data_IF_784626235418
#
_entry.id   IF_784626235418
#
_cell.length_a   1.000
_cell.length_b   1.000
_cell.length_c   1.000
_cell.angle_alpha   90.00
_cell.angle_beta   90.00
_cell.angle_gamma   90.00
#
_symmetry.space_group_name_H-M   'P 1'
#
loop_
_entity.id
_entity.type
_entity.pdbx_description
1 polymer ?
#
# COMPACT_ATOMS: atom_id res chain seq x y z
N UNK A 1 4.64 47.06 35.14
CA UNK A 1 4.73 46.06 34.02
C UNK A 1 4.13 44.53 34.09
N UNK A 2 3.18 44.33 34.39
CA UNK A 2 2.52 43.07 34.62
C UNK A 2 1.22 43.31 33.42
N UNK A 3 0.73 44.16 32.73
CA UNK A 3 -0.33 44.06 32.11
C UNK A 3 0.00 43.60 30.29
N UNK A 4 1.51 43.93 30.33
CA UNK A 4 1.97 43.49 28.78
C UNK A 4 2.60 42.20 28.72
N UNK A 5 2.81 41.41 30.46
CA UNK A 5 2.67 40.28 30.19
C UNK A 5 1.75 39.04 30.20
N UNK A 6 0.73 39.37 30.84
CA UNK A 6 -0.76 38.91 31.28
C UNK A 6 -1.68 38.74 29.65
N UNK A 7 -1.29 39.78 28.73
CA UNK A 7 -1.79 40.24 27.11
C UNK A 7 -1.27 39.42 26.27
N UNK A 8 0.17 39.12 26.41
CA UNK A 8 1.28 38.57 25.52
C UNK A 8 0.56 37.03 26.07
N UNK A 9 0.21 36.76 27.31
CA UNK A 9 -0.02 35.03 27.25
C UNK A 9 -0.70 34.48 26.40
N UNK A 10 -2.21 35.34 27.12
CA UNK A 10 -3.31 35.41 25.95
C UNK A 10 -3.12 34.81 24.92
N UNK A 11 -2.70 35.78 24.23
CA UNK A 11 -2.41 36.28 22.69
C UNK A 11 -1.54 34.68 21.81
N UNK A 12 -0.17 34.20 22.97
CA UNK A 12 -0.12 33.04 22.69
C UNK A 12 -0.51 31.93 22.88
N UNK A 13 -1.60 31.54 24.19
CA UNK A 13 -2.64 30.93 24.31
C UNK A 13 -3.45 30.83 23.07
N UNK A 14 -4.54 31.91 22.91
CA UNK A 14 -5.45 31.57 21.47
C UNK A 14 -4.60 31.21 20.00
N UNK A 15 -3.49 31.47 20.16
CA UNK A 15 -2.88 31.45 19.00
C UNK A 15 -1.70 30.21 18.26
N UNK A 16 -1.49 29.59 19.86
CA UNK A 16 -0.55 28.78 19.46
C UNK A 16 -1.08 27.37 19.12
N UNK A 17 -2.16 26.99 19.73
CA UNK A 17 -3.03 26.02 20.03
C UNK A 17 -3.54 25.97 18.35
N UNK A 18 -4.09 26.65 17.54
CA UNK A 18 -4.46 26.44 16.52
C UNK A 18 -3.52 26.72 15.48
N UNK A 19 -2.36 27.04 15.30
CA UNK A 19 -1.11 26.78 14.76
C UNK A 19 -0.62 25.94 14.72
N UNK A 20 -0.45 25.56 16.10
CA UNK A 20 -0.01 23.74 16.30
C UNK A 20 -0.90 22.61 15.63
N UNK A 21 -2.11 22.75 15.97
CA UNK A 21 -2.79 21.66 15.04
C UNK A 21 -2.62 21.69 13.58
N UNK A 22 -2.33 23.18 12.97
CA UNK A 22 -2.31 22.67 11.64
C UNK A 22 -0.98 22.52 11.02
N UNK A 23 0.08 22.75 11.88
CA UNK A 23 1.36 22.03 12.08
C UNK A 23 1.63 20.42 11.92
N UNK A 24 0.96 20.32 13.33
CA UNK A 24 0.24 18.77 13.12
C UNK A 24 -0.13 18.31 12.07
N UNK A 25 -1.16 18.49 11.70
CA UNK A 25 -1.47 17.68 10.22
C UNK A 25 -0.98 17.84 9.16
N UNK A 26 -0.02 18.30 8.75
CA UNK A 26 1.06 18.25 7.75
C UNK A 26 2.13 17.83 8.29
N UNK A 27 2.40 17.57 9.15
CA UNK A 27 4.02 16.28 9.55
C UNK A 27 2.93 14.74 9.75
N UNK A 28 1.69 15.15 10.60
CA UNK A 28 0.97 13.69 10.24
C UNK A 28 1.23 13.02 8.67
N UNK A 29 0.20 14.31 7.50
CA UNK A 29 0.40 13.84 6.33
C UNK A 29 1.91 13.40 5.64
N UNK A 30 2.86 14.46 5.66
CA UNK A 30 4.36 13.50 5.52
C UNK A 30 4.35 12.50 6.06
N UNK A 31 4.76 12.05 7.29
CA UNK A 31 4.48 10.94 7.97
C UNK A 31 4.11 9.67 7.02
N UNK A 32 2.88 9.99 7.04
CA UNK A 32 2.05 8.87 6.63
C UNK A 32 2.12 8.65 5.11
N UNK A 33 2.90 9.75 4.20
CA UNK A 33 3.54 9.35 3.10
C UNK A 33 4.72 8.56 3.29
N UNK A 34 5.46 9.34 4.07
CA UNK A 34 6.35 8.26 3.71
C UNK A 34 6.45 6.88 4.25
N UNK A 35 5.60 6.37 4.93
CA UNK A 35 4.64 5.20 5.48
C UNK A 35 4.11 4.13 4.16
N UNK A 36 3.79 5.02 3.59
CA UNK A 36 3.12 4.09 2.57
C UNK A 36 4.25 4.10 1.43
N UNK A 37 5.33 4.99 0.98
CA UNK A 37 6.41 4.65 0.51
C UNK A 37 7.31 3.48 1.05
N UNK A 38 7.42 3.63 1.92
CA UNK A 38 8.28 1.81 2.96
C UNK A 38 7.49 1.26 2.90
N UNK A 39 5.95 1.20 2.72
CA UNK A 39 5.59 0.03 2.61
C UNK A 39 5.16 -0.87 1.02
N UNK A 40 4.96 0.10 -0.05
CA UNK A 40 4.96 0.06 -1.20
C UNK A 40 6.40 -1.13 -1.45
N UNK A 41 8.03 -0.42 -0.99
CA UNK A 41 8.82 -1.04 -1.10
C UNK A 41 8.99 -2.27 -0.84
N UNK A 42 8.66 -2.10 0.78
CA UNK A 42 8.28 -3.86 1.12
C UNK A 42 7.26 -4.65 0.34
N UNK A 43 6.36 -4.41 -0.47
CA UNK A 43 5.39 -5.20 -1.36
C UNK A 43 6.18 -5.44 -2.63
N UNK A 44 7.00 -4.30 -3.07
CA UNK A 44 7.71 -5.26 -4.39
C UNK A 44 8.89 -6.09 -4.16
N UNK A 45 9.63 -5.92 -2.67
CA UNK A 45 10.74 -7.00 -2.31
C UNK A 45 9.53 -8.51 -2.29
N UNK A 46 8.42 -8.11 -1.61
CA UNK A 46 7.67 -9.72 -1.61
C UNK A 46 6.95 -10.15 -2.36
N UNK A 47 6.62 -9.19 -3.97
CA UNK A 47 6.52 -9.58 -5.34
C UNK A 47 7.53 -10.41 -5.68
N UNK A 48 8.64 -9.65 -6.10
CA UNK A 48 9.56 -10.21 -6.06
C UNK A 48 10.05 -11.73 -5.73
N UNK A 49 10.15 -11.74 -4.35
CA UNK A 49 10.08 -13.08 -3.83
C UNK A 49 9.49 -14.53 -4.41
N UNK A 50 8.01 -13.70 -4.27
CA UNK A 50 6.62 -14.81 -4.73
C UNK A 50 7.00 -14.88 -6.40
N UNK A 51 7.30 -13.82 -7.37
CA UNK A 51 7.75 -14.72 -8.44
C UNK A 51 8.31 -15.20 -8.45
N UNK A 52 9.78 -15.69 -8.45
CA UNK A 52 10.58 -16.18 -7.73
C UNK A 52 10.34 -17.63 -7.92
N UNK A 53 9.67 -17.72 -6.70
CA UNK A 53 8.83 -19.00 -6.23
C UNK A 53 7.63 -19.72 -7.08
N UNK A 54 7.00 -19.14 -7.72
CA UNK A 54 6.24 -19.07 -8.74
C UNK A 54 7.05 -19.74 -9.91
N UNK A 55 7.92 -18.79 -10.54
CA UNK A 55 9.00 -19.68 -11.61
C UNK A 55 8.96 -20.90 -11.23
N UNK A 56 9.99 -20.85 -9.99
CA UNK A 56 10.27 -22.37 -9.62
C UNK A 56 9.26 -23.31 -9.23
N UNK A 57 8.35 -23.47 -9.37
CA UNK A 57 6.95 -24.02 -9.47
C UNK A 57 6.60 -24.41 -10.98
N UNK A 58 6.27 -23.12 -12.20
CA UNK A 58 6.29 -23.75 -12.82
C UNK A 58 7.47 -24.84 -13.75
N UNK A 59 8.79 -24.40 -13.56
CA UNK A 59 10.08 -25.10 -14.04
C UNK A 59 9.99 -26.83 -13.15
N UNK A 60 9.12 -26.59 -12.28
CA UNK A 60 9.29 -28.13 -11.95
C UNK A 60 7.49 -28.61 -12.96
N UNK A 61 6.93 -28.14 -13.47
CA UNK A 61 5.98 -28.64 -14.07
C UNK A 61 4.54 -28.87 -13.38
N UNK A 62 4.87 -28.38 -12.13
CA UNK A 62 3.52 -28.39 -10.90
C UNK A 62 2.61 -27.17 -11.40
N UNK A 63 1.48 -26.99 -10.74
CA UNK A 63 0.31 -25.59 -10.83
C UNK A 63 0.77 -24.76 -9.81
N UNK A 64 0.97 -23.38 -10.01
CA UNK A 64 0.36 -22.70 -9.31
C UNK A 64 -0.79 -22.44 -8.04
N UNK A 65 -0.37 -22.48 -6.66
CA UNK A 65 -2.03 -22.51 -6.19
C UNK A 65 -2.58 -20.84 -6.12
N UNK A 66 -3.97 -21.39 -6.39
CA UNK A 66 -5.15 -20.15 -7.15
C UNK A 66 -5.05 -19.01 -5.98
N UNK A 67 -4.96 -19.04 -4.41
CA UNK A 67 -4.86 -18.19 -3.74
C UNK A 67 -3.43 -17.46 -3.63
N UNK A 68 -2.32 -18.42 -4.17
CA UNK A 68 -0.91 -17.34 -4.66
C UNK A 68 -1.11 -16.42 -5.77
N UNK A 69 -1.93 -16.82 -6.66
CA UNK A 69 -2.85 -15.80 -8.03
C UNK A 69 -3.51 -14.91 -7.40
N UNK A 70 -4.12 -15.30 -6.98
CA UNK A 70 -5.16 -13.83 -6.29
C UNK A 70 -4.16 -12.83 -5.35
N UNK A 71 -3.37 -13.04 -4.48
CA UNK A 71 -2.86 -12.54 -3.39
C UNK A 71 -1.89 -11.49 -4.60
N UNK A 72 -1.57 -12.18 -6.18
CA UNK A 72 -0.18 -11.46 -6.93
C UNK A 72 -1.39 -10.36 -7.34
N UNK A 73 -2.53 -10.83 -7.91
CA UNK A 73 -3.07 -9.95 -8.78
C UNK A 73 -3.72 -8.87 -7.58
N UNK A 74 -3.89 -9.36 -6.35
CA UNK A 74 -4.40 -8.43 -5.07
C UNK A 74 -2.86 -6.96 -5.20
N UNK A 75 -2.03 -7.62 -5.03
CA UNK A 75 -0.84 -6.89 -4.79
C UNK A 75 -0.56 -5.57 -6.07
N UNK A 76 -0.97 -5.83 -6.85
CA UNK A 76 -0.77 -5.20 -8.35
C UNK A 76 -1.66 -4.21 -8.25
N UNK A 77 -2.89 -4.46 -7.72
CA UNK A 77 -4.03 -3.71 -7.73
C UNK A 77 -3.55 -2.25 -6.40
N UNK A 78 -3.59 -3.08 -5.28
CA UNK A 78 -2.54 -2.39 -4.26
C UNK A 78 -1.56 -1.39 -4.61
N UNK A 79 -0.63 -2.30 -5.48
CA UNK A 79 0.55 -0.83 -6.72
C UNK A 79 -0.35 -0.21 -6.72
N UNK A 80 -1.05 -0.09 -7.72
CA UNK A 80 -1.62 1.05 -8.37
C UNK A 80 -2.11 2.19 -7.82
N UNK A 81 -3.00 1.55 -6.64
CA UNK A 81 -3.52 2.77 -5.82
C UNK A 81 -2.35 3.29 -5.18
N UNK A 82 -0.97 2.57 -4.49
CA UNK A 82 -0.66 3.48 -3.78
C UNK A 82 0.23 4.78 -4.56
N UNK A 83 0.68 4.18 -5.59
CA UNK A 83 1.21 4.95 -6.69
C UNK A 83 0.60 6.19 -7.17
N UNK A 84 -1.06 5.87 -7.50
CA UNK A 84 -2.17 7.20 -8.03
C UNK A 84 -2.19 7.80 -6.30
N UNK A 85 -1.96 8.00 -5.45
CA UNK A 85 -1.84 8.16 -4.08
C UNK A 85 -0.57 9.14 -4.07
N UNK A 86 0.23 8.65 -4.31
CA UNK A 86 1.92 9.18 -4.17
C UNK A 86 2.14 10.31 -5.42
N UNK A 87 1.56 10.39 -6.73
CA UNK A 87 1.28 10.82 -8.16
C UNK A 87 0.86 11.86 -7.80
N UNK A 88 -0.51 12.06 -6.39
CA UNK A 88 -1.00 13.06 -6.33
C UNK A 88 -0.40 14.02 -5.28
N UNK A 89 0.22 13.48 -4.37
CA UNK A 89 1.01 14.68 -3.87
C UNK A 89 1.46 15.92 -3.79
N UNK A 90 1.87 16.09 -5.12
CA UNK A 90 2.09 17.38 -5.98
C UNK A 90 1.24 18.70 -6.26
N UNK A 91 -0.60 17.35 -6.28
CA UNK A 91 -1.54 18.24 -6.56
C UNK A 91 -1.98 19.22 -5.12
N UNK A 92 -1.78 18.67 -4.42
CA UNK A 92 -2.46 19.50 -2.89
C UNK A 92 -1.00 20.61 -1.99
N UNK A 93 -0.14 20.54 -3.11
CA UNK A 93 0.68 22.12 -3.08
C UNK A 93 0.32 23.77 -2.96
N UNK A 94 -0.85 23.65 -4.19
CA UNK A 94 -1.32 24.80 -4.85
C UNK A 94 -2.54 25.98 -4.75
N UNK A 95 -3.36 24.94 -3.22
CA UNK A 95 -4.85 25.89 -2.90
C UNK A 95 -4.54 26.34 -1.54
N UNK A 96 -4.16 27.57 -1.13
CA UNK A 96 -4.43 27.97 0.26
C UNK A 96 -4.65 29.44 -0.46
N UNK A 97 -6.04 30.03 0.16
CA UNK A 97 -6.67 31.56 -0.68
C UNK A 97 -7.31 32.19 0.47
N UNK A 98 -6.90 32.67 1.17
CA UNK A 98 -7.39 34.22 2.59
C UNK A 98 -7.87 33.60 3.43
N UNK A 99 -7.02 32.73 4.37
CA UNK A 99 -7.05 32.21 5.90
C UNK A 99 -7.87 30.58 5.77
N UNK A 100 -8.86 30.83 4.53
CA UNK A 100 -9.29 29.07 4.84
C UNK A 100 -8.34 28.53 3.75
N UNK A 101 -7.26 27.21 4.40
CA UNK A 101 -6.79 26.95 3.45
C UNK A 101 -7.58 25.16 2.71
N UNK A 102 -8.47 25.07 2.16
CA UNK A 102 -8.87 24.04 1.41
C UNK A 102 -8.24 22.81 1.14
N UNK A 103 -7.10 22.87 1.27
CA UNK A 103 -6.05 21.83 1.04
C UNK A 103 -5.83 21.42 2.59
N UNK A 104 -6.54 21.83 3.83
CA UNK A 104 -6.02 21.18 4.91
C UNK A 104 -7.49 20.22 5.40
N UNK A 105 -7.98 19.68 4.47
CA UNK A 105 -9.10 18.83 4.33
C UNK A 105 -8.38 17.34 3.64
N UNK A 106 -8.01 18.47 2.06
CA UNK A 106 -7.10 17.29 1.26
C UNK A 106 -6.46 17.03 2.29
N UNK A 107 -5.14 17.36 2.44
CA UNK A 107 -3.96 16.78 3.08
C UNK A 107 -4.56 15.54 4.69
N UNK A 108 -5.48 16.14 5.13
CA UNK A 108 -6.44 15.12 6.22
C UNK A 108 -6.61 13.68 5.15
N UNK A 109 -7.57 13.85 3.64
CA UNK A 109 -8.00 12.74 3.28
C UNK A 109 -6.58 12.02 2.75
N UNK A 110 -5.83 12.88 1.86
CA UNK A 110 -4.91 12.21 1.76
C UNK A 110 -4.07 11.32 2.69
N UNK A 111 -4.19 12.22 3.89
CA UNK A 111 -3.12 11.49 4.81
C UNK A 111 -3.77 9.91 5.74
N UNK A 112 -5.20 10.09 5.96
CA UNK A 112 -5.72 9.13 6.05
C UNK A 112 -5.90 7.66 5.10
N UNK A 113 -5.86 8.42 3.79
CA UNK A 113 -5.82 7.27 2.12
C UNK A 113 -4.72 6.60 2.74
N UNK A 114 -3.42 7.26 2.51
CA UNK A 114 -1.60 6.97 2.81
C UNK A 114 -1.34 5.87 3.94
N UNK A 115 -2.30 6.46 4.99
CA UNK A 115 -2.35 5.31 6.58
C UNK A 115 -2.84 4.16 6.33
N UNK A 116 -3.89 4.48 5.72
CA UNK A 116 -4.70 2.92 5.58
C UNK A 116 -4.39 2.18 4.54
N UNK A 117 -3.86 2.61 3.23
CA UNK A 117 -3.15 1.53 2.60
C UNK A 117 -1.76 1.45 3.07
N UNK A 118 -1.21 2.01 3.47
CA UNK A 118 0.36 1.73 3.91
C UNK A 118 -0.07 -0.32 5.09
N UNK A 119 -1.10 -0.02 5.91
CA UNK A 119 -1.41 -0.78 6.97
C UNK A 119 -2.07 -2.29 6.30
N UNK A 120 -2.87 -1.93 5.30
CA UNK A 120 -3.32 -3.03 4.02
C UNK A 120 -2.18 -3.74 3.47
N UNK A 121 -1.19 -2.77 3.15
CA UNK A 121 0.21 -3.12 2.06
C UNK A 121 1.03 -4.29 3.15
N UNK A 122 0.92 -3.78 4.50
CA UNK A 122 1.71 -4.19 5.57
C UNK A 122 1.07 -5.97 5.96
N UNK A 123 0.04 -5.99 6.20
CA UNK A 123 -0.90 -7.16 6.23
C UNK A 123 -0.94 -7.73 5.48
N UNK A 124 -1.00 -8.10 3.77
CA UNK A 124 -0.94 -8.54 2.44
C UNK A 124 0.52 -8.92 2.78
N UNK A 125 1.77 -8.08 2.97
CA UNK A 125 3.29 -8.50 2.27
C UNK A 125 3.20 -9.44 3.98
N UNK A 126 2.59 -9.63 4.74
CA UNK A 126 2.34 -10.79 6.12
C UNK A 126 2.08 -11.83 5.06
N UNK A 127 1.09 -12.15 4.40
CA UNK A 127 0.69 -13.01 4.28
C UNK A 127 1.29 -14.72 4.04
N UNK A 128 1.18 -15.22 4.62
CA UNK A 128 2.05 -16.43 4.57
C UNK A 128 1.32 -17.95 3.47
N UNK A 129 1.88 -18.71 2.98
CA UNK A 129 1.45 -19.36 2.05
C UNK A 129 2.20 -21.28 2.74
N UNK A 130 1.13 -21.76 3.04
CA UNK A 130 1.82 -23.36 3.99
C UNK A 130 1.82 -23.95 2.58
N UNK A 131 1.45 -23.79 1.17
CA UNK A 131 1.79 -24.29 -0.38
C UNK A 131 1.77 -23.08 -1.24
N UNK A 132 2.56 -23.35 -2.15
CA UNK A 132 2.70 -22.05 -3.35
C UNK A 132 2.59 -23.11 -4.47
N UNK A 133 2.14 -24.10 -4.44
CA UNK A 133 2.27 -25.22 -5.42
C UNK A 133 1.50 -26.53 -5.37
N UNK A 134 0.76 -26.83 -6.20
CA UNK A 134 0.10 -28.51 -6.25
C UNK A 134 0.61 -29.37 -7.42
N UNK A 135 0.29 -30.50 -7.09
CA UNK A 135 0.82 -31.52 -8.50
C UNK A 135 -0.83 -31.84 -8.96
N UNK A 136 -0.39 -30.98 -10.30
CA UNK A 136 -1.56 -31.25 -11.32
C UNK A 136 -1.81 -32.63 -11.50
N UNK A 137 -3.15 -33.10 -11.91
CA UNK A 137 -3.77 -34.52 -12.01
C UNK A 137 -2.49 -34.71 -13.21
N UNK A 138 -2.49 -36.22 -13.11
CA UNK A 138 -1.12 -36.53 -14.42
C UNK A 138 -2.15 -36.82 -15.52
N UNK A 139 -1.94 -36.08 -16.41
CA UNK A 139 -2.83 -35.87 -17.57
C UNK A 139 -3.52 -37.55 -18.16
N UNK A 140 -4.73 -37.41 -18.01
CA UNK A 140 -6.14 -38.44 -18.53
C UNK A 140 -5.23 -38.46 -20.20
N UNK A 141 -4.62 -36.85 -20.93
CA UNK A 141 -4.09 -37.17 -21.98
C UNK A 141 -3.12 -37.96 -22.33
N UNK A 142 -2.18 -38.64 -21.19
CA UNK A 142 -1.04 -39.42 -21.06
C UNK A 142 -1.91 -40.69 -21.61
N UNK A 143 -2.79 -41.07 -21.01
CA UNK A 143 -3.38 -42.63 -20.57
C UNK A 143 -4.17 -42.37 -22.42
N UNK A 144 -5.14 -41.22 -22.70
CA UNK A 144 -5.49 -41.50 -23.93
C UNK A 144 -4.32 -41.52 -25.31
N UNK A 145 -3.13 -40.98 -25.06
CA UNK A 145 -1.80 -41.33 -25.96
C UNK A 145 -1.16 -42.25 -25.81
N UNK A 146 -1.75 -42.93 -25.00
CA UNK A 146 -0.72 -44.72 -24.70
C UNK A 146 -1.71 -45.23 -25.46
N UNK A 147 -3.20 -45.18 -24.90
CA UNK A 147 -4.03 -46.10 -25.48
C UNK A 147 -4.01 -46.24 -27.01
N UNK A 148 -3.52 -44.71 -27.69
CA UNK A 148 -4.13 -44.91 -29.20
C UNK A 148 -2.38 -45.19 -29.62
N UNK A 149 -1.52 -45.22 -29.15
CA UNK A 149 0.06 -45.83 -29.51
C UNK A 149 0.00 -47.30 -29.62
N UNK A 150 -1.11 -48.03 -28.70
CA UNK A 150 -0.72 -49.34 -28.01
C UNK A 150 -1.91 -50.01 -28.89
N UNK A 151 -2.80 -49.00 -29.58
CA UNK A 151 -4.12 -49.85 -30.43
C UNK A 151 -5.02 -50.79 -29.76
N UNK A 152 -5.19 -50.54 -28.20
CA UNK A 152 -6.44 -51.15 -27.36
C UNK A 152 -7.73 -49.96 -27.35
#
# INVERSE_FOLDING_TARGET
>A
MEILTGTIAKIFEYTVEPIGRQVGYLINYKSNLESLRSQLKNLDAVKDRMKHRVDEVERNGKGVETDVQNWRKEADGITQEAENILGNEGQAKTNCFSGVCPNLVSYHRLSWKSAKLAKEIELHAKKEFPSVSYDPPLGRDMCHALSKLHGL
#
